data_IF_004217953007
#
_entry.id   IF_004217953007
#
_cell.length_a   1.000
_cell.length_b   1.000
_cell.length_c   1.000
_cell.angle_alpha   90.00
_cell.angle_beta   90.00
_cell.angle_gamma   90.00
#
_symmetry.space_group_name_H-M   'P 1'
#
loop_
_entity.id
_entity.type
_entity.pdbx_description
1 polymer ?
#
# COMPACT_ATOMS: atom_id res chain seq x y z
N UNK A 1 5.40 12.94 -21.83
CA UNK A 1 5.64 11.89 -20.92
C UNK A 1 7.04 11.20 -20.11
N UNK A 2 7.45 10.66 -19.02
CA UNK A 2 8.01 10.51 -18.40
C UNK A 2 8.70 8.84 -18.24
N UNK A 3 10.02 8.47 -18.18
CA UNK A 3 10.30 6.88 -17.96
C UNK A 3 10.11 6.14 -15.99
N UNK A 4 10.36 7.68 -15.84
CA UNK A 4 10.34 7.00 -13.88
C UNK A 4 9.73 8.22 -13.14
N UNK A 5 8.61 7.84 -12.49
CA UNK A 5 7.77 9.22 -11.60
C UNK A 5 8.06 8.58 -10.23
N UNK A 6 8.89 9.29 -8.81
CA UNK A 6 9.01 8.51 -7.92
C UNK A 6 8.80 10.18 -6.88
N UNK A 7 7.89 9.69 -5.38
CA UNK A 7 7.85 10.86 -4.95
C UNK A 7 7.48 9.98 -3.21
N UNK A 8 7.34 10.61 -2.64
CA UNK A 8 6.74 10.54 -1.20
C UNK A 8 5.61 11.86 -1.57
N UNK A 9 4.48 11.09 -1.59
CA UNK A 9 3.25 12.02 -2.27
C UNK A 9 2.57 12.76 -0.73
N UNK A 10 2.08 13.83 -0.36
CA UNK A 10 1.44 14.35 1.01
C UNK A 10 0.42 13.05 0.84
N UNK A 11 0.14 13.76 2.62
CA UNK A 11 -0.95 12.58 3.13
C UNK A 11 -1.55 13.71 3.64
N UNK A 12 -3.11 13.21 3.25
CA UNK A 12 -4.37 14.12 3.48
C UNK A 12 -5.72 14.02 2.30
N UNK A 13 -6.63 14.81 2.85
CA UNK A 13 -7.87 14.57 1.99
C UNK A 13 -8.26 15.78 1.19
N UNK A 14 -7.46 16.41 1.09
CA UNK A 14 -6.99 17.36 0.70
C UNK A 14 -7.79 17.77 -0.68
N UNK A 15 -8.65 18.42 -1.26
CA UNK A 15 -9.45 18.42 -3.07
C UNK A 15 -7.94 18.74 -3.67
N UNK A 16 -8.15 18.69 -4.86
CA UNK A 16 -6.53 19.61 -6.16
C UNK A 16 -7.92 19.64 -7.37
N UNK A 17 -7.58 21.21 -7.19
CA UNK A 17 -9.01 22.00 -8.41
C UNK A 17 -7.59 21.63 -9.95
N UNK A 18 -8.06 20.47 -10.58
CA UNK A 18 -7.72 20.34 -11.91
C UNK A 18 -8.95 20.42 -12.70
N UNK A 19 -8.91 20.88 -13.45
CA UNK A 19 -10.41 21.51 -14.65
C UNK A 19 -10.32 20.09 -15.63
N UNK A 20 -9.39 19.57 -16.08
CA UNK A 20 -9.55 18.25 -16.40
C UNK A 20 -9.84 17.10 -16.37
N UNK A 21 -9.55 16.64 -14.66
CA UNK A 21 -10.02 15.76 -13.57
C UNK A 21 -11.48 16.11 -13.20
N UNK A 22 -11.92 17.24 -12.84
CA UNK A 22 -12.40 17.46 -11.93
C UNK A 22 -14.35 17.72 -13.08
N UNK A 23 -13.92 17.57 -14.66
CA UNK A 23 -14.34 17.97 -15.72
C UNK A 23 -14.95 16.45 -16.77
N UNK A 24 -13.61 15.39 -16.25
CA UNK A 24 -13.36 14.06 -16.87
C UNK A 24 -14.98 13.37 -17.28
N UNK A 25 -14.49 13.03 -18.36
CA UNK A 25 -15.65 11.62 -18.42
C UNK A 25 -15.68 10.01 -17.63
N UNK A 26 -14.12 9.77 -16.72
CA UNK A 26 -13.76 9.26 -16.17
C UNK A 26 -14.23 9.16 -15.16
N UNK A 27 -15.22 8.72 -13.87
CA UNK A 27 -15.81 8.84 -13.06
C UNK A 27 -14.78 8.67 -11.61
N UNK A 28 -13.68 8.01 -12.15
CA UNK A 28 -12.20 7.46 -11.12
C UNK A 28 -11.85 8.99 -11.28
N UNK A 29 -11.19 9.67 -12.41
CA UNK A 29 -10.58 10.84 -12.61
C UNK A 29 -10.82 12.01 -11.36
N UNK A 30 -12.93 12.19 -11.69
CA UNK A 30 -13.37 13.19 -10.75
C UNK A 30 -13.78 12.86 -9.36
N UNK A 31 -13.21 11.41 -9.03
CA UNK A 31 -13.48 10.82 -7.58
C UNK A 31 -12.14 11.25 -7.37
N UNK A 32 -10.69 10.97 -8.14
CA UNK A 32 -9.15 11.87 -7.92
C UNK A 32 -9.15 12.73 -7.38
N UNK A 33 -9.75 13.49 -8.31
CA UNK A 33 -9.82 15.30 -7.91
C UNK A 33 -10.09 15.66 -6.46
N UNK A 34 -11.04 14.69 -5.74
CA UNK A 34 -11.61 14.93 -4.38
C UNK A 34 -10.37 14.69 -3.22
N UNK A 35 -9.55 14.15 -3.22
CA UNK A 35 -8.45 13.87 -2.36
C UNK A 35 -6.70 13.70 -3.05
N UNK A 36 -6.00 14.07 -2.46
CA UNK A 36 -4.59 14.77 -3.28
C UNK A 36 -3.91 13.33 -3.21
N UNK A 37 -4.06 12.54 -2.67
CA UNK A 37 -3.20 11.21 -2.55
C UNK A 37 -3.67 10.05 -4.05
N UNK A 38 -4.91 10.32 -4.00
CA UNK A 38 -5.16 9.53 -4.81
C UNK A 38 -5.20 10.28 -6.86
N UNK A 39 -5.32 11.74 -7.00
CA UNK A 39 -4.80 12.65 -8.01
C UNK A 39 -3.48 12.35 -8.68
N UNK A 40 -2.42 12.28 -7.19
CA UNK A 40 -0.86 12.05 -7.40
C UNK A 40 -1.22 10.71 -8.03
N UNK A 41 -1.53 9.84 -7.82
CA UNK A 41 -1.53 8.25 -8.23
C UNK A 41 -2.25 7.89 -10.04
N UNK A 42 -3.11 8.88 -10.26
CA UNK A 42 -3.37 9.06 -11.11
C UNK A 42 -3.08 9.35 -12.49
N UNK A 43 -2.74 11.27 -11.83
CA UNK A 43 -2.28 12.13 -12.53
C UNK A 43 -0.33 11.40 -12.88
N UNK A 44 0.09 10.85 -12.13
CA UNK A 44 1.24 9.95 -11.80
C UNK A 44 1.55 8.77 -13.42
N UNK A 45 0.38 8.19 -13.17
CA UNK A 45 0.28 7.67 -14.66
C UNK A 45 -0.26 8.33 -16.16
N UNK A 46 -0.52 8.96 -15.84
CA UNK A 46 -1.18 9.66 -17.03
C UNK A 46 0.16 10.36 -17.80
N UNK A 47 1.04 10.50 -16.60
CA UNK A 47 1.86 11.55 -17.26
C UNK A 47 3.26 10.45 -17.34
N UNK A 48 3.09 9.36 -17.70
CA UNK A 48 4.14 8.21 -17.72
C UNK A 48 4.16 7.98 -19.12
N UNK A 49 5.16 7.36 -19.80
CA UNK A 49 5.12 6.52 -21.11
C UNK A 49 4.50 5.10 -20.79
N UNK A 50 4.16 4.87 -22.12
CA UNK A 50 3.99 3.18 -22.06
C UNK A 50 5.22 2.44 -21.56
N UNK A 51 5.11 1.74 -20.21
CA UNK A 51 6.07 0.72 -20.10
C UNK A 51 7.29 1.41 -18.85
N UNK A 52 6.79 3.08 -18.93
CA UNK A 52 7.34 3.77 -17.65
C UNK A 52 6.82 3.60 -16.20
N UNK A 53 7.70 3.41 -15.53
CA UNK A 53 7.57 3.20 -13.28
C UNK A 53 7.17 4.21 -12.86
N UNK A 54 6.04 4.10 -11.92
CA UNK A 54 5.49 5.07 -10.94
C UNK A 54 6.38 4.50 -9.71
N UNK A 55 6.50 5.07 -8.61
CA UNK A 55 7.52 4.57 -7.18
C UNK A 55 6.63 5.87 -6.29
N UNK A 56 6.23 5.15 -5.25
CA UNK A 56 5.10 6.19 -4.25
C UNK A 56 5.42 5.61 -2.84
N UNK A 57 5.60 6.68 -2.44
CA UNK A 57 5.27 6.23 -1.03
C UNK A 57 4.21 7.18 -0.54
N UNK A 58 3.06 6.40 0.39
CA UNK A 58 2.25 7.31 0.63
C UNK A 58 1.33 6.81 1.92
N UNK A 59 0.09 7.12 2.82
CA UNK A 59 -0.68 6.54 3.53
C UNK A 59 -1.43 5.57 3.07
N UNK A 60 -1.86 5.00 4.51
CA UNK A 60 -2.60 3.69 4.13
C UNK A 60 -3.51 4.04 3.84
N UNK A 61 -4.10 5.09 3.56
CA UNK A 61 -5.84 5.55 3.20
C UNK A 61 -5.96 5.42 1.80
N UNK A 62 -5.19 5.47 0.97
CA UNK A 62 -5.52 5.03 -0.82
C UNK A 62 -5.99 3.57 -0.56
N UNK A 63 -5.01 2.34 0.19
CA UNK A 63 -4.81 1.02 -0.16
C UNK A 63 -6.33 0.55 0.58
N UNK A 64 -6.44 0.78 2.35
CA UNK A 64 -7.30 0.14 3.40
C UNK A 64 -9.13 0.75 3.10
N UNK A 65 -8.98 1.78 2.53
CA UNK A 65 -10.39 2.93 1.98
C UNK A 65 -11.04 2.22 1.18
N UNK A 66 -12.34 1.38 1.66
CA UNK A 66 -13.18 0.47 0.63
C UNK A 66 -13.56 1.48 -0.43
N UNK A 67 -13.90 2.62 0.00
CA UNK A 67 -14.19 4.54 -1.16
C UNK A 67 -12.68 4.15 -2.22
N UNK A 68 -11.99 3.97 -1.79
CA UNK A 68 -10.98 4.20 -2.99
C UNK A 68 -10.92 3.07 -3.97
N UNK A 69 -11.36 2.15 -3.71
CA UNK A 69 -11.66 1.09 -4.86
C UNK A 69 -11.88 1.30 -6.35
N UNK A 70 -12.45 2.60 -6.60
CA UNK A 70 -12.55 2.83 -7.90
C UNK A 70 -11.41 3.27 -8.54
N UNK A 71 -10.81 3.78 -7.49
CA UNK A 71 -9.59 4.01 -7.61
C UNK A 71 -8.62 3.05 -8.46
N UNK A 72 -8.33 2.61 -7.31
CA UNK A 72 -6.95 0.84 -7.30
C UNK A 72 -7.87 0.44 -8.43
N UNK A 73 -8.99 -0.17 -9.18
CA UNK A 73 -9.30 -0.74 -10.16
C UNK A 73 -9.12 -0.05 -11.50
N UNK A 74 -9.03 1.48 -11.35
CA UNK A 74 -8.44 2.69 -12.69
C UNK A 74 -7.12 2.11 -12.92
N UNK A 75 -6.31 2.60 -11.38
CA UNK A 75 -4.95 2.27 -11.64
C UNK A 75 -4.14 0.84 -12.71
N UNK A 76 -5.45 -0.23 -11.98
CA UNK A 76 -4.91 -1.52 -12.59
C UNK A 76 -5.31 -2.04 -13.53
N UNK A 77 -5.89 -1.55 -14.08
CA UNK A 77 -6.52 -1.44 -15.90
C UNK A 77 -5.18 -0.83 -17.29
N UNK A 78 -4.81 -0.04 -16.17
CA UNK A 78 -3.35 0.52 -17.69
C UNK A 78 -2.27 0.32 -16.33
N UNK A 79 -2.07 -0.49 -15.51
CA UNK A 79 -0.68 -0.58 -14.97
C UNK A 79 -0.68 -2.30 -14.06
N UNK A 80 0.42 -2.45 -14.60
CA UNK A 80 1.12 -3.33 -13.99
C UNK A 80 1.36 -3.34 -12.19
N UNK A 81 1.24 -4.05 -11.48
CA UNK A 81 1.62 -3.88 -10.11
C UNK A 81 3.28 -4.74 -9.97
N UNK A 82 3.68 -4.10 -9.74
CA UNK A 82 5.46 -4.09 -9.55
C UNK A 82 5.71 -4.39 -8.15
N UNK A 83 5.48 -3.73 -7.47
CA UNK A 83 5.65 -3.98 -5.73
C UNK A 83 4.61 -3.22 -4.97
N UNK A 84 3.90 -3.80 -3.83
CA UNK A 84 3.63 -2.49 -2.89
C UNK A 84 4.04 -3.50 -1.35
N UNK A 85 4.63 -2.69 -0.49
CA UNK A 85 4.80 -3.10 0.77
C UNK A 85 4.52 -1.67 1.49
N UNK A 86 3.72 -2.53 3.03
CA UNK A 86 3.44 -2.28 3.74
C UNK A 86 5.01 -1.68 4.49
N UNK A 87 4.46 -0.34 5.06
CA UNK A 87 6.22 -0.27 5.56
C UNK A 87 5.80 0.11 7.33
N UNK A 88 6.69 -0.17 8.62
CA UNK A 88 6.45 0.59 9.56
C UNK A 88 6.16 1.80 9.78
N UNK A 89 5.20 1.69 10.90
CA UNK A 89 5.28 3.35 12.09
C UNK A 89 5.61 4.26 12.04
N UNK A 90 7.60 3.69 12.26
CA UNK A 90 8.36 4.33 13.16
C UNK A 90 8.85 4.50 12.14
N UNK A 91 9.38 4.51 11.03
CA UNK A 91 9.75 5.05 9.69
C UNK A 91 10.32 6.55 9.88
N UNK A 92 9.64 7.24 10.22
CA UNK A 92 9.59 8.68 9.52
C UNK A 92 9.77 9.49 11.08
N UNK A 93 10.01 8.47 12.22
CA UNK A 93 9.84 9.11 14.01
C UNK A 93 11.60 9.64 13.82
N UNK A 94 12.70 9.53 13.66
CA UNK A 94 13.91 9.49 13.30
C UNK A 94 13.94 11.20 12.50
N UNK A 95 13.30 11.44 11.69
CA UNK A 95 13.29 12.34 10.64
C UNK A 95 12.72 13.67 10.54
N UNK A 96 11.17 13.14 11.21
CA UNK A 96 9.98 13.97 10.92
C UNK A 96 9.36 13.72 12.34
N UNK A 97 9.88 13.23 13.75
CA UNK A 97 9.32 13.75 14.46
C UNK A 97 7.53 13.16 14.83
N UNK A 98 7.64 11.68 13.37
CA UNK A 98 5.81 10.81 13.64
C UNK A 98 5.96 9.84 13.15
N UNK A 99 5.21 9.45 13.51
CA UNK A 99 4.64 7.64 13.41
C UNK A 99 3.14 8.26 12.63
N UNK A 100 3.13 7.47 11.76
CA UNK A 100 2.31 7.04 10.37
C UNK A 100 2.60 6.38 9.84
N UNK A 101 1.43 5.31 9.22
CA UNK A 101 1.27 4.33 8.87
C UNK A 101 1.42 4.73 7.23
N UNK A 102 2.29 4.04 6.63
CA UNK A 102 2.21 3.95 5.43
C UNK A 102 2.94 3.30 4.42
N UNK A 103 2.28 3.31 3.04
CA UNK A 103 2.86 2.12 2.02
C UNK A 103 3.58 2.68 1.21
N UNK A 104 4.50 1.52 0.31
CA UNK A 104 5.58 2.04 -0.66
C UNK A 104 4.27 1.08 -2.00
N UNK A 105 4.21 2.33 -3.08
CA UNK A 105 3.70 1.48 -4.44
C UNK A 105 4.34 1.65 -5.61
N UNK A 106 4.94 0.55 -6.13
CA UNK A 106 5.23 0.76 -7.07
C UNK A 106 4.80 0.15 -8.59
N UNK A 107 4.32 0.77 -9.87
CA UNK A 107 3.39 0.15 -11.09
C UNK A 107 3.99 0.47 -11.96
N UNK A 108 3.85 -0.52 -12.92
CA UNK A 108 4.37 0.20 -14.46
C UNK A 108 3.34 0.20 -15.62
N UNK A 109 3.74 1.35 -15.93
CA UNK A 109 2.65 2.06 -16.92
C UNK A 109 2.51 0.42 -17.93
N UNK A 110 1.06 0.17 -18.10
CA UNK A 110 1.04 -0.72 -19.17
C UNK A 110 -0.85 -0.62 -20.17
N UNK A 111 -0.76 0.19 -21.13
CA UNK A 111 -2.25 0.39 -21.85
C UNK A 111 -2.30 -0.62 -22.57
N UNK A 112 -1.85 -1.68 -22.81
CA UNK A 112 -2.16 -2.99 -23.91
C UNK A 112 -2.60 -3.97 -22.54
N UNK A 113 -2.93 -3.72 -21.09
CA UNK A 113 -3.16 -5.02 -20.39
C UNK A 113 -5.01 -5.21 -20.76
N UNK A 114 -5.07 -6.90 -20.71
CA UNK A 114 -6.25 -7.21 -21.25
C UNK A 114 -7.29 -7.45 -19.60
N UNK A 115 -5.97 -7.87 -18.60
CA UNK A 115 -6.87 -8.56 -17.71
C UNK A 115 -5.94 -7.92 -16.17
N UNK A 116 -6.84 -8.00 -15.17
CA UNK A 116 -5.81 -8.36 -13.35
C UNK A 116 -5.94 -9.72 -13.14
N UNK A 117 -3.88 -9.35 -12.64
CA UNK A 117 -3.83 -10.75 -12.13
C UNK A 117 -4.28 -11.11 -10.88
N UNK A 118 -4.31 -11.94 -10.16
CA UNK A 118 -4.93 -12.42 -8.44
C UNK A 118 -4.36 -11.54 -7.70
N UNK A 119 -3.08 -11.30 -7.46
CA UNK A 119 -2.35 -10.14 -7.06
C UNK A 119 -3.18 -8.38 -7.00
N UNK A 120 -3.23 -8.09 -8.23
CA UNK A 120 -4.16 -6.84 -8.36
C UNK A 120 -6.19 -7.12 -7.82
N UNK A 121 -6.12 -7.85 -8.30
CA UNK A 121 -7.49 -8.11 -7.38
C UNK A 121 -7.14 -8.03 -6.48
N UNK A 122 -6.38 -8.65 -5.39
CA UNK A 122 -6.56 -8.36 -3.60
C UNK A 122 -5.88 -6.80 -4.23
N UNK A 123 -5.25 -6.20 -4.51
CA UNK A 123 -4.88 -4.86 -4.40
C UNK A 123 -6.09 -4.02 -4.33
N UNK A 124 -6.58 -4.44 -5.47
CA UNK A 124 -7.71 -3.65 -5.78
C UNK A 124 -8.86 -3.79 -4.50
N UNK A 125 -9.33 -4.82 -3.24
CA UNK A 125 -10.29 -5.01 -2.52
C UNK A 125 -9.64 -4.54 -1.10
N UNK A 126 -10.82 -3.95 -0.04
CA UNK A 126 -10.11 -3.86 1.13
C UNK A 126 -11.33 -4.54 2.01
N UNK A 127 -10.88 -5.29 3.03
CA UNK A 127 -11.83 -6.74 3.84
C UNK A 127 -11.81 -5.68 5.44
N UNK A 128 -12.91 -5.91 5.95
CA UNK A 128 -13.16 -5.92 7.42
C UNK A 128 -11.60 -6.56 8.19
N UNK A 129 -10.84 -6.08 9.03
CA UNK A 129 -10.27 -6.80 9.96
C UNK A 129 -11.17 -7.61 11.38
N UNK A 130 -10.45 -8.31 11.90
CA UNK A 130 -11.23 -8.56 13.05
C UNK A 130 -11.21 -8.07 14.03
N UNK A 131 -10.51 -6.48 14.35
CA UNK A 131 -10.98 -4.99 14.68
C UNK A 131 -12.13 -4.51 14.09
N UNK A 132 -12.86 -4.95 13.28
CA UNK A 132 -13.43 -3.98 12.34
C UNK A 132 -13.35 -2.84 11.64
N UNK A 133 -11.94 -2.52 11.39
CA UNK A 133 -11.17 -1.50 10.85
C UNK A 133 -10.66 -1.91 9.17
N UNK A 134 -10.80 -1.12 8.04
CA UNK A 134 -10.66 -1.67 6.81
C UNK A 134 -9.31 -1.70 6.54
N UNK A 135 -8.76 -2.94 5.93
CA UNK A 135 -7.75 -2.98 5.85
C UNK A 135 -7.57 -3.41 4.30
N UNK A 136 -6.45 -3.69 3.32
CA UNK A 136 -5.99 -3.33 2.01
C UNK A 136 -6.09 -5.57 2.04
N UNK A 137 -6.86 -5.97 1.00
CA UNK A 137 -7.05 -7.43 1.06
C UNK A 137 -5.52 -7.91 0.86
N UNK A 138 -4.26 -7.47 0.10
CA UNK A 138 -3.13 -7.79 -0.40
C UNK A 138 -2.16 -8.02 1.06
N UNK A 139 -2.44 -7.24 1.89
CA UNK A 139 -2.05 -7.63 3.44
C UNK A 139 -2.66 -8.39 4.50
N UNK A 140 -3.24 -9.09 3.76
CA UNK A 140 -3.77 -10.37 4.68
C UNK A 140 -2.53 -10.89 5.42
N UNK A 141 -1.75 -11.51 4.14
CA UNK A 141 -0.92 -11.97 4.48
C UNK A 141 0.44 -10.95 5.15
N UNK A 142 1.60 -11.19 6.42
CA UNK A 142 2.41 -10.01 6.80
C UNK A 142 3.65 -10.23 5.98
N UNK A 143 3.78 -10.97 4.94
CA UNK A 143 5.29 -10.76 4.44
C UNK A 143 4.92 -9.76 3.42
N UNK A 144 4.21 -9.00 3.45
CA UNK A 144 4.45 -7.49 2.71
C UNK A 144 4.21 -6.66 3.68
N UNK A 145 4.73 -6.51 4.98
CA UNK A 145 4.49 -5.83 6.00
C UNK A 145 6.32 -5.64 6.53
N UNK A 146 6.69 -4.67 6.27
CA UNK A 146 8.15 -4.46 6.93
C UNK A 146 8.46 -4.32 8.14
N UNK A 147 8.49 -5.87 9.34
CA UNK A 147 8.66 -4.94 10.88
C UNK A 147 9.36 -6.11 11.22
N UNK A 148 9.61 -5.77 12.38
CA UNK A 148 10.31 -6.91 13.70
C UNK A 148 8.95 -6.73 14.75
N UNK A 149 7.96 -6.22 14.79
CA UNK A 149 7.15 -5.96 15.97
C UNK A 149 5.88 -5.54 15.75
N UNK A 150 5.12 -5.86 16.32
CA UNK A 150 3.66 -4.95 15.83
C UNK A 150 2.35 -5.31 17.57
N UNK A 151 1.99 -4.02 17.52
CA UNK A 151 1.04 -3.86 18.57
C UNK A 151 -0.17 -3.49 18.38
N UNK A 152 -1.43 -4.18 19.27
CA UNK A 152 -2.74 -3.73 18.82
C UNK A 152 -2.31 -2.19 19.53
N UNK A 153 -3.05 -1.13 18.77
CA UNK A 153 -3.14 0.15 19.49
C UNK A 153 -3.84 1.52 18.58
N UNK A 154 -4.27 2.52 18.62
CA UNK A 154 -5.30 3.64 18.44
C UNK A 154 -4.25 4.04 16.82
N UNK A 155 -5.08 4.06 15.60
CA UNK A 155 -4.25 5.13 14.93
C UNK A 155 -4.34 6.99 15.23
N UNK A 156 -4.08 7.57 14.37
CA UNK A 156 -3.94 8.64 14.45
C UNK A 156 -5.41 9.41 14.60
N UNK A 157 -6.06 8.53 14.28
CA UNK A 157 -7.70 9.15 14.37
C UNK A 157 -8.65 8.22 15.48
N UNK A 158 -7.76 7.62 16.26
CA UNK A 158 -8.50 7.23 17.49
C UNK A 158 -8.98 5.74 16.77
N UNK A 159 -9.14 5.61 15.95
CA UNK A 159 -9.28 4.34 15.51
C UNK A 159 -8.87 2.66 16.45
N UNK A 160 -9.01 1.91 16.71
CA UNK A 160 -7.85 0.48 16.79
C UNK A 160 -7.23 -0.09 15.43
N UNK A 161 -5.81 -0.22 15.62
CA UNK A 161 -5.49 -0.28 14.26
C UNK A 161 -3.87 -1.47 14.95
N UNK A 162 -3.65 -2.14 14.18
CA UNK A 162 -1.92 -2.84 14.20
C UNK A 162 -0.94 -1.83 14.11
N UNK A 163 -0.09 -1.67 14.73
CA UNK A 163 1.35 -0.92 14.70
C UNK A 163 2.24 -1.94 14.37
N UNK A 164 3.00 -1.29 13.46
CA UNK A 164 4.06 -2.23 12.94
C UNK A 164 5.18 -1.01 13.22
N UNK A 165 5.95 -1.81 13.57
CA UNK A 165 7.84 -1.31 14.42
C UNK A 165 8.83 -2.02 13.85
N UNK A 166 9.90 -1.70 13.46
CA UNK A 166 11.07 -1.90 13.20
C UNK A 166 12.11 -1.59 14.45
N UNK A 167 12.74 -2.40 14.88
CA UNK A 167 13.49 -2.33 15.97
C UNK A 167 15.03 -2.15 15.99
N UNK A 168 15.33 -2.02 14.52
CA UNK A 168 16.49 -1.33 13.57
C UNK A 168 16.25 0.08 13.29
N UNK A 169 15.58 0.52 13.31
CA UNK A 169 14.97 1.76 12.75
C UNK A 169 15.00 1.69 11.34
N UNK A 170 15.83 3.04 10.51
CA UNK A 170 15.44 3.24 9.03
C UNK A 170 16.21 2.32 8.78
N UNK A 171 17.63 1.84 9.15
CA UNK A 171 18.90 1.44 8.54
C UNK A 171 18.27 -0.32 8.78
N UNK A 172 17.58 -0.57 9.71
CA UNK A 172 17.26 -2.43 9.40
C UNK A 172 15.57 -1.99 8.31
N UNK A 173 14.77 -1.22 8.24
CA UNK A 173 13.47 -0.78 7.23
C UNK A 173 14.25 -1.21 5.89
N UNK A 174 15.48 -0.40 5.30
CA UNK A 174 16.07 -0.22 4.15
C UNK A 174 16.88 -1.47 3.95
N UNK A 175 17.35 -2.20 4.91
CA UNK A 175 17.48 -3.66 4.44
C UNK A 175 16.53 -4.54 4.17
N UNK A 176 15.40 -4.60 4.87
CA UNK A 176 14.23 -6.03 4.62
C UNK A 176 13.89 -5.33 3.50
N UNK A 177 13.43 -3.33 3.15
CA UNK A 177 12.55 -3.35 1.81
C UNK A 177 13.43 -3.37 0.93
N UNK A 178 14.95 -3.22 0.61
CA UNK A 178 15.68 -3.31 -0.19
C UNK A 178 15.79 -4.96 -0.67
N UNK A 179 15.75 -6.44 0.04
CA UNK A 179 15.66 -7.61 -0.28
C UNK A 179 14.25 -7.87 -1.36
N UNK A 180 12.92 -7.33 -0.70
CA UNK A 180 11.96 -7.61 -0.97
C UNK A 180 11.64 -6.78 -2.19
N UNK A 181 12.37 -5.52 -2.30
CA UNK A 181 12.21 -4.83 -3.63
C UNK A 181 13.07 -5.49 -4.95
N UNK A 182 14.09 -6.27 -4.56
CA UNK A 182 14.94 -6.99 -5.62
C UNK A 182 14.02 -8.15 -6.13
N UNK A 183 13.79 -8.83 -4.84
CA UNK A 183 13.08 -10.48 -5.69
C UNK A 183 11.87 -9.39 -6.61
N UNK A 184 11.17 -8.70 -6.08
CA UNK A 184 9.74 -8.27 -6.72
C UNK A 184 10.40 -7.53 -8.20
N UNK A 185 10.95 -6.64 -8.44
CA UNK A 185 12.07 -6.19 -9.44
C UNK A 185 12.09 -7.40 -10.94
N UNK A 186 12.80 -8.56 -10.15
CA UNK A 186 13.52 -9.73 -10.87
C UNK A 186 12.01 -10.40 -11.07
N UNK A 187 10.75 -10.47 -10.73
CA UNK A 187 9.63 -11.34 -10.92
C UNK A 187 8.65 -10.59 -11.78
N UNK A 188 8.29 -9.06 -11.53
CA UNK A 188 7.71 -8.09 -11.82
C UNK A 188 7.15 -7.27 -12.83
N UNK A 189 8.49 -6.59 -13.03
CA UNK A 189 9.11 -5.65 -13.47
C UNK A 189 9.60 -5.95 -15.04
N UNK A 190 8.63 -5.81 -16.15
CA UNK A 190 8.75 -5.85 -17.19
C UNK A 190 9.49 -5.16 -18.38
N UNK A 191 11.05 -5.53 -18.18
CA UNK A 191 12.29 -4.82 -18.86
C UNK A 191 11.54 -4.76 -20.47
N UNK A 192 11.43 -5.61 -20.85
CA UNK A 192 11.17 -5.62 -22.01
C UNK A 192 10.09 -4.30 -22.70
N UNK A 193 9.25 -4.75 -22.12
CA UNK A 193 7.90 -3.50 -21.69
C UNK A 193 8.59 -2.04 -21.26
N UNK A 194 9.17 -2.10 -20.65
CA UNK A 194 10.01 -0.17 -20.19
C UNK A 194 11.23 0.24 -21.49
N UNK A 195 11.84 -1.12 -21.62
CA UNK A 195 12.46 -1.01 -23.21
C UNK A 195 12.06 -0.33 -24.70
N UNK A 196 10.33 -0.50 -24.51
CA UNK A 196 9.44 -0.55 -26.03
C UNK A 196 9.48 -1.63 -26.58
N UNK A 197 10.26 -2.76 -26.41
CA UNK A 197 10.11 -4.50 -26.44
C UNK A 197 8.69 -4.53 -26.98
N UNK A 198 7.84 -4.40 -27.96
CA UNK A 198 6.26 -5.51 -26.96
C UNK A 198 6.70 -6.78 -27.45
N UNK A 199 7.00 -7.32 -26.18
CA UNK A 199 6.69 -8.75 -25.96
C UNK A 199 5.24 -9.23 -25.23
N UNK A 200 4.05 -9.41 -25.87
CA UNK A 200 2.59 -9.32 -25.60
C UNK A 200 2.78 -10.86 -24.58
N UNK A 201 4.06 -11.66 -23.72
CA UNK A 201 4.43 -13.09 -23.71
C UNK A 201 3.94 -13.47 -22.18
N UNK A 202 4.30 -12.56 -21.29
CA UNK A 202 4.96 -12.51 -20.01
C UNK A 202 3.79 -11.99 -18.76
N UNK A 203 2.51 -12.33 -18.80
CA UNK A 203 1.56 -12.51 -18.03
C UNK A 203 2.05 -13.12 -16.41
N UNK A 204 3.26 -12.69 -15.56
CA UNK A 204 3.64 -13.44 -14.74
C UNK A 204 2.64 -13.60 -13.70
N UNK A 205 2.17 -14.92 -13.35
CA UNK A 205 0.76 -14.85 -12.21
C UNK A 205 1.87 -15.05 -11.17
N UNK A 206 2.06 -14.40 -10.24
CA UNK A 206 2.34 -14.47 -8.81
C UNK A 206 2.20 -15.53 -8.57
N UNK A 207 2.87 -16.47 -7.63
CA UNK A 207 2.55 -17.54 -7.12
C UNK A 207 2.70 -17.17 -5.23
N UNK A 208 1.15 -16.68 -4.61
CA UNK A 208 1.50 -16.48 -3.32
C UNK A 208 1.87 -17.52 -2.60
N UNK A 209 2.95 -17.86 -2.26
CA UNK A 209 3.32 -18.89 -1.95
C UNK A 209 3.32 -18.64 -0.04
N UNK A 210 2.56 -19.11 0.78
CA UNK A 210 1.78 -19.19 1.94
C UNK A 210 3.24 -19.55 2.83
N UNK A 211 3.67 -18.26 3.48
CA UNK A 211 4.81 -18.67 4.64
C UNK A 211 4.18 -18.50 5.52
N UNK A 212 4.70 -19.57 6.45
CA UNK A 212 3.72 -19.67 8.20
C UNK A 212 4.07 -18.71 8.60
N UNK A 213 2.54 -18.08 9.21
CA UNK A 213 2.99 -17.00 10.06
C UNK A 213 3.27 -18.06 11.41
N UNK A 214 4.27 -17.04 12.26
CA UNK A 214 4.41 -17.31 13.62
C UNK A 214 2.99 -17.16 14.44
N UNK A 215 3.11 -18.38 15.56
CA UNK A 215 1.64 -18.29 16.26
C UNK A 215 1.77 -16.84 16.87
N UNK A 216 0.47 -16.74 17.40
CA UNK A 216 0.03 -15.45 17.80
C UNK A 216 -0.06 -15.67 19.56
N UNK A 217 1.36 -14.81 19.88
CA UNK A 217 1.40 -15.08 21.16
C UNK A 217 0.31 -14.07 21.84
N UNK A 218 -0.97 -14.37 22.43
CA UNK A 218 -2.00 -13.82 22.88
C UNK A 218 -1.56 -13.25 24.24
N UNK A 219 -1.31 -12.20 24.46
CA UNK A 219 -0.84 -11.23 25.60
C UNK A 219 -1.73 -12.15 27.17
N UNK A 220 -1.22 -12.41 28.07
CA UNK A 220 -1.74 -13.23 29.11
C UNK A 220 -2.85 -12.49 30.00
N UNK A 221 -4.02 -13.33 30.15
CA UNK A 221 -5.83 -12.51 30.66
C UNK A 221 -5.09 -12.06 31.81
N UNK A 222 -4.64 -10.96 32.37
CA UNK A 222 -4.62 -10.81 34.31
C UNK A 222 -6.09 -11.32 34.55
N UNK A 223 -5.89 -11.75 35.09
CA UNK A 223 -7.58 -12.31 36.18
C UNK A 223 -7.02 -10.91 37.41
N UNK A 224 -7.52 -10.19 37.28
CA UNK A 224 -7.79 -9.26 38.59
C UNK A 224 -8.93 -9.99 39.24
N UNK A 225 -8.07 -10.38 40.82
CA UNK A 225 -9.10 -11.20 41.94
C UNK A 225 -9.63 -9.80 42.38
N UNK A 226 -11.01 -9.94 42.98
CA UNK A 226 -11.52 -9.25 43.81
C UNK A 226 -11.30 -8.89 44.74
N UNK A 227 -10.85 -7.52 44.96
CA UNK A 227 -10.51 -7.12 46.41
C UNK A 227 -11.70 -7.46 47.70
N UNK A 228 -12.01 -7.65 48.41
CA UNK A 228 -13.05 -7.96 49.80
C UNK A 228 -13.07 -6.82 50.33
N UNK A 229 -13.62 -5.58 50.22
CA UNK A 229 -13.85 -4.28 50.92
C UNK A 229 -14.19 -5.02 52.40
N UNK A 230 -13.66 -5.08 53.65
CA UNK A 230 -13.44 -5.11 54.89
C UNK A 230 -14.92 -3.75 55.18
N UNK A 231 -15.54 -3.68 55.62
CA UNK A 231 -16.09 -2.61 56.39
C UNK A 231 -15.57 -2.95 58.07
N UNK A 232 -15.15 -1.63 58.27
CA UNK A 232 -15.21 -1.15 60.08
C UNK A 232 -15.84 0.46 60.03
#
# INVERSE_FOLDING_TARGET
SYDVIASNIPFGDTSVFDLSYSRSKDSAKVQAARSIHNYFFLKGTDMLRDGGVLIYITSQGILNSPKNEPIRRALMQENNLVSVVRLPNNLFTEYAGTEVGSDLIILQKNTVKQSLTEAEELFCQSRQTQYNTPSNAFFQDSTRIVHTDRKLDTDLYGQPALIYTHKDGATGIAKDLKQMLLEDFGKHLNLGLYRGELNNDHVIQIPITPRVTPPIVEPATIQLEPQRLTTQ
#
